data_IF_835965632244
#
_entry.id   IF_835965632244
#
_cell.length_a   1.000
_cell.length_b   1.000
_cell.length_c   1.000
_cell.angle_alpha   90.00
_cell.angle_beta   90.00
_cell.angle_gamma   90.00
#
_symmetry.space_group_name_H-M   'P 1'
#
loop_
_entity.id
_entity.type
_entity.pdbx_description
1 polymer ?
#
# COMPACT_ATOMS: atom_id res chain seq x y z
N UNK A 1 -1.60 -2.05 3.68
CA UNK A 1 -1.10 -3.04 3.08
C UNK A 1 -2.25 -3.91 2.10
N UNK A 2 -2.28 -4.48 1.17
CA UNK A 2 -3.18 -4.72 -0.17
C UNK A 2 -3.83 -6.40 0.42
N UNK A 3 -4.59 -6.68 0.44
CA UNK A 3 -5.25 -7.90 0.26
C UNK A 3 -4.70 -8.90 -1.15
N UNK A 4 -5.08 -8.06 -2.53
CA UNK A 4 -4.18 -8.64 -3.60
C UNK A 4 -2.90 -9.63 -3.52
N UNK A 5 -2.30 -8.69 -2.42
CA UNK A 5 -0.65 -9.17 -2.41
C UNK A 5 -0.74 -10.57 -1.53
N UNK A 6 -1.30 -11.10 -0.77
CA UNK A 6 -1.66 -11.99 -0.09
C UNK A 6 -2.81 -13.33 -0.32
N UNK A 7 -3.21 -12.90 -1.19
CA UNK A 7 -4.48 -14.22 -2.14
C UNK A 7 -3.96 -14.46 -3.20
N UNK A 8 -4.92 -15.43 -3.88
CA UNK A 8 -4.50 -16.11 -5.47
C UNK A 8 -5.45 -14.92 -6.04
N UNK A 9 -4.85 -15.23 -7.44
CA UNK A 9 -5.15 -14.16 -8.46
C UNK A 9 -6.97 -14.06 -8.64
N UNK A 10 -7.28 -15.48 -8.58
CA UNK A 10 -8.92 -16.06 -8.40
C UNK A 10 -9.38 -15.62 -7.24
N UNK A 11 -9.34 -15.02 -6.47
CA UNK A 11 -9.34 -14.36 -5.15
C UNK A 11 -10.25 -15.34 -4.19
N UNK A 12 -9.75 -16.66 -4.33
CA UNK A 12 -10.85 -17.69 -3.91
C UNK A 12 -10.11 -18.23 -2.69
N UNK A 13 -8.16 -18.22 -2.80
CA UNK A 13 -7.71 -18.60 -1.06
C UNK A 13 -6.46 -17.65 -1.01
N UNK A 14 -5.88 -17.93 0.34
CA UNK A 14 -4.85 -16.79 0.86
C UNK A 14 -3.74 -18.05 0.45
N UNK A 15 -2.88 -17.42 -0.09
CA UNK A 15 -1.74 -17.72 -0.28
C UNK A 15 -0.44 -18.57 0.69
N UNK A 16 0.18 -18.85 0.30
CA UNK A 16 1.24 -19.92 1.19
C UNK A 16 2.06 -18.74 1.52
N UNK A 17 2.21 -18.95 2.90
CA UNK A 17 3.31 -17.25 3.89
C UNK A 17 4.48 -17.27 3.07
N UNK A 18 5.24 -18.82 2.44
CA UNK A 18 6.36 -18.80 2.02
C UNK A 18 6.75 -17.80 0.60
N UNK A 19 5.52 -18.03 -0.13
CA UNK A 19 5.15 -17.48 -1.93
C UNK A 19 4.91 -15.54 -1.31
N UNK A 20 4.21 -15.07 0.26
CA UNK A 20 4.07 -14.35 0.38
C UNK A 20 5.47 -13.54 0.30
N UNK A 21 6.81 -14.68 1.51
CA UNK A 21 7.90 -13.82 1.67
C UNK A 21 8.78 -13.89 0.82
N UNK A 22 8.94 -14.70 -0.44
CA UNK A 22 9.86 -14.06 -1.34
C UNK A 22 9.51 -12.47 -2.46
N UNK A 23 8.18 -12.62 -2.28
CA UNK A 23 7.99 -10.79 -2.57
C UNK A 23 8.79 -10.17 -1.73
N UNK A 24 8.35 -10.30 -0.58
CA UNK A 24 8.74 -9.23 0.52
C UNK A 24 10.08 -8.59 -0.03
N UNK A 25 10.11 -7.47 0.24
CA UNK A 25 11.39 -6.81 -0.12
C UNK A 25 12.50 -7.04 1.28
N UNK A 26 12.16 -6.96 2.64
CA UNK A 26 12.86 -7.56 3.61
C UNK A 26 12.49 -9.58 4.03
N UNK A 27 12.99 -9.84 3.78
CA UNK A 27 12.70 -11.65 4.30
C UNK A 27 13.37 -12.05 5.51
N UNK A 28 14.17 -10.91 6.72
CA UNK A 28 14.42 -11.60 7.55
C UNK A 28 13.53 -11.42 8.86
N UNK A 29 12.86 -12.55 9.53
CA UNK A 29 12.19 -12.13 10.57
C UNK A 29 11.87 -13.33 11.09
N UNK A 30 10.81 -13.51 12.16
CA UNK A 30 10.00 -14.63 12.48
C UNK A 30 8.85 -14.23 11.85
N UNK A 31 8.17 -15.81 12.27
CA UNK A 31 6.74 -15.83 11.54
C UNK A 31 5.62 -15.04 11.68
N UNK A 32 4.91 -14.22 11.51
CA UNK A 32 4.18 -12.97 11.36
C UNK A 32 3.04 -13.79 12.24
N UNK A 33 2.56 -13.15 13.53
CA UNK A 33 1.09 -12.91 14.37
C UNK A 33 0.09 -12.95 12.80
N UNK A 34 -0.04 -11.51 12.29
CA UNK A 34 -1.13 -11.17 11.37
C UNK A 34 -1.48 -12.77 10.12
N UNK A 35 -0.45 -13.26 10.24
CA UNK A 35 -0.90 -14.40 8.98
C UNK A 35 -1.27 -15.07 9.65
N UNK A 36 -1.61 -15.65 11.31
CA UNK A 36 -1.84 -16.92 11.73
C UNK A 36 -3.13 -16.15 11.60
N UNK A 37 -3.46 -14.98 12.01
CA UNK A 37 -4.94 -14.46 12.28
C UNK A 37 -5.63 -14.51 11.69
N UNK A 38 -5.13 -14.47 10.06
CA UNK A 38 -5.62 -14.07 8.96
C UNK A 38 -5.93 -15.69 8.65
N UNK A 39 -5.16 -16.57 8.21
CA UNK A 39 -5.69 -17.63 8.38
C UNK A 39 -6.77 -18.59 9.48
N UNK A 40 -6.93 -17.98 10.71
CA UNK A 40 -7.76 -18.12 11.68
C UNK A 40 -9.13 -17.38 11.32
N UNK A 41 -8.88 -16.68 11.04
CA UNK A 41 -10.47 -15.47 10.80
C UNK A 41 -10.77 -15.44 9.56
N UNK A 42 -10.12 -15.67 8.21
CA UNK A 42 -10.70 -15.18 6.81
C UNK A 42 -10.51 -16.73 5.57
N UNK A 43 -10.11 -17.84 6.80
CA UNK A 43 -10.53 -19.27 5.84
C UNK A 43 -11.68 -20.08 6.58
N UNK A 44 -12.29 -20.82 5.79
CA UNK A 44 -13.15 -21.33 6.01
C UNK A 44 -12.98 -22.83 6.20
N UNK A 45 -11.52 -23.55 6.11
CA UNK A 45 -11.42 -24.28 6.14
C UNK A 45 -9.97 -24.27 6.43
N UNK A 46 -8.78 -25.34 6.86
CA UNK A 46 -7.64 -25.52 6.87
C UNK A 46 -6.92 -25.48 5.49
N UNK A 47 -7.82 -25.64 4.40
CA UNK A 47 -7.16 -25.65 2.90
C UNK A 47 -7.13 -24.47 2.61
N UNK A 48 -7.22 -23.28 3.29
CA UNK A 48 -7.05 -21.89 3.52
C UNK A 48 -7.81 -21.02 2.33
N UNK A 49 -9.33 -21.87 1.96
CA UNK A 49 -10.11 -20.95 1.51
C UNK A 49 -10.83 -20.15 1.87
N UNK A 50 -11.18 -18.88 1.34
CA UNK A 50 -10.80 -17.72 1.79
C UNK A 50 -13.18 -17.79 2.14
N UNK A 51 -13.09 -17.27 3.25
CA UNK A 51 -14.88 -17.35 3.87
C UNK A 51 -15.68 -16.25 3.15
N UNK A 52 -15.30 -15.41 2.29
CA UNK A 52 -15.79 -14.59 1.38
C UNK A 52 -15.45 -14.26 0.23
N UNK A 53 -16.86 -14.28 -0.63
CA UNK A 53 -16.50 -13.85 -2.20
C UNK A 53 -16.05 -12.45 -2.54
N UNK A 54 -14.79 -12.17 -3.02
CA UNK A 54 -14.32 -10.93 -3.37
C UNK A 54 -14.81 -10.96 -4.66
N UNK A 55 -16.48 -9.93 -4.71
CA UNK A 55 -17.14 -9.84 -5.92
C UNK A 55 -16.66 -9.16 -7.25
N UNK A 56 -15.28 -9.05 -7.34
CA UNK A 56 -14.56 -8.21 -8.16
C UNK A 56 -13.02 -9.09 -8.44
N UNK A 57 -12.91 -9.92 -9.36
CA UNK A 57 -11.33 -9.84 -9.50
C UNK A 57 -10.37 -8.93 -9.78
N UNK A 58 -9.60 -9.37 -8.86
CA UNK A 58 -8.68 -8.24 -9.00
C UNK A 58 -8.22 -8.14 -10.04
N UNK A 59 -7.82 -7.17 -10.85
CA UNK A 59 -7.49 -6.84 -12.20
C UNK A 59 -6.12 -6.42 -11.58
N UNK A 60 -5.07 -7.50 -11.50
CA UNK A 60 -3.75 -7.43 -11.42
C UNK A 60 -3.19 -7.42 -12.73
N UNK A 61 -2.54 -6.03 -13.26
CA UNK A 61 -1.91 -5.92 -14.39
C UNK A 61 -0.61 -5.10 -14.05
N UNK A 62 -0.42 -7.03 -14.43
CA UNK A 62 1.60 -7.26 -13.54
C UNK A 62 2.68 -6.42 -14.39
N UNK A 63 2.11 -5.56 -15.48
CA UNK A 63 2.78 -4.52 -16.41
C UNK A 63 2.66 -3.11 -15.77
N UNK A 64 1.94 -3.00 -14.95
CA UNK A 64 2.15 -1.73 -14.36
C UNK A 64 2.98 -1.51 -13.73
N UNK A 65 4.15 -0.93 -14.36
CA UNK A 65 5.22 -0.64 -13.22
C UNK A 65 4.79 0.47 -12.53
N UNK A 66 5.49 0.53 -11.29
CA UNK A 66 5.36 1.48 -10.00
C UNK A 66 5.66 2.63 -10.62
N UNK A 67 4.52 3.74 -10.56
CA UNK A 67 5.55 5.23 -10.30
C UNK A 67 7.09 4.97 -9.78
N UNK A 68 7.87 5.47 -10.11
CA UNK A 68 9.51 5.85 -9.58
C UNK A 68 9.40 6.68 -8.85
N UNK A 69 9.90 6.88 -7.77
CA UNK A 69 10.08 7.80 -6.78
C UNK A 69 11.01 8.82 -7.47
N UNK A 70 10.29 9.94 -7.47
CA UNK A 70 10.77 10.68 -8.40
C UNK A 70 12.42 11.20 -7.20
N UNK A 71 13.60 11.47 -7.66
CA UNK A 71 14.79 11.71 -6.98
C UNK A 71 14.35 13.22 -6.00
N UNK A 72 15.69 13.09 -4.82
CA UNK A 72 15.34 14.08 -4.08
C UNK A 72 15.76 15.48 -4.43
N UNK A 73 14.68 16.42 -4.68
CA UNK A 73 15.09 17.72 -5.01
C UNK A 73 14.90 18.55 -3.97
N UNK A 74 15.75 18.88 -3.34
CA UNK A 74 15.60 20.07 -1.96
C UNK A 74 14.86 21.59 -2.41
N UNK A 75 15.54 21.73 -4.10
CA UNK A 75 15.10 23.07 -4.58
C UNK A 75 13.99 22.44 -4.54
N UNK A 76 12.68 23.88 -3.86
CA UNK A 76 11.33 24.05 -4.61
C UNK A 76 10.81 24.03 -6.06
N UNK A 77 10.55 23.32 -6.39
CA UNK A 77 9.82 23.32 -7.67
C UNK A 77 8.55 24.63 -7.43
N UNK A 78 8.61 26.01 -8.04
CA UNK A 78 7.52 26.65 -8.40
C UNK A 78 6.56 26.49 -9.51
N UNK A 79 5.53 25.86 -8.88
CA UNK A 79 4.33 25.50 -9.93
C UNK A 79 3.85 26.86 -10.53
N UNK A 80 4.38 27.20 -12.04
CA UNK A 80 4.02 28.20 -13.03
C UNK A 80 3.25 27.64 -14.10
N UNK A 81 1.82 27.88 -13.68
CA UNK A 81 1.11 27.31 -14.90
C UNK A 81 -0.11 27.08 -14.26
N UNK A 82 -1.15 25.93 -14.12
CA UNK A 82 -2.66 25.62 -14.09
C UNK A 82 -2.26 25.76 -12.80
N UNK A 83 -3.36 26.39 -11.93
CA UNK A 83 -3.35 26.07 -10.06
C UNK A 83 -3.75 24.93 -9.72
N UNK A 84 -2.68 24.05 -9.14
CA UNK A 84 -2.93 22.73 -8.84
C UNK A 84 -3.85 22.96 -6.99
N UNK A 85 -3.91 21.88 -6.57
CA UNK A 85 -4.67 22.16 -5.37
C UNK A 85 -4.64 20.77 -4.75
N UNK A 86 -5.09 20.95 -3.57
CA UNK A 86 -4.33 20.08 -2.25
C UNK A 86 -5.88 19.80 -1.12
N UNK A 87 -6.55 18.82 -1.03
CA UNK A 87 -7.07 18.72 0.04
C UNK A 87 -6.56 17.75 1.29
N UNK A 88 -6.71 18.32 2.66
CA UNK A 88 -6.94 17.67 3.75
C UNK A 88 -7.42 17.68 4.52
N UNK A 89 -7.67 16.70 5.58
CA UNK A 89 -8.42 16.89 6.68
C UNK A 89 -7.90 18.05 7.40
N UNK A 90 -8.35 18.45 7.97
CA UNK A 90 -8.26 19.70 9.23
C UNK A 90 -8.47 19.26 10.42
N UNK A 91 -7.79 18.94 11.44
CA UNK A 91 -8.19 18.56 12.97
C UNK A 91 -8.32 20.42 13.49
N UNK A 92 -8.51 21.41 13.34
CA UNK A 92 -8.53 22.65 13.66
C UNK A 92 -9.82 23.21 13.46
N UNK A 93 -10.53 22.55 11.67
CA UNK A 93 -11.67 23.11 11.57
C UNK A 93 -12.35 22.08 11.46
N UNK A 94 -11.95 21.08 11.84
CA UNK A 94 -13.11 20.05 12.05
C UNK A 94 -13.60 19.36 10.53
N UNK A 95 -13.03 20.01 9.21
CA UNK A 95 -13.34 19.24 7.99
C UNK A 95 -12.02 19.75 7.01
N UNK A 96 -12.55 19.18 5.62
CA UNK A 96 -11.74 19.46 4.46
C UNK A 96 -11.35 20.90 4.14
N UNK A 97 -10.16 21.11 4.24
CA UNK A 97 -9.58 22.22 3.92
C UNK A 97 -9.13 22.34 2.58
N UNK A 98 -9.00 23.00 1.81
CA UNK A 98 -8.75 23.35 0.86
C UNK A 98 -7.75 24.18 -0.03
N UNK A 99 -6.42 23.90 -0.41
CA UNK A 99 -5.04 24.76 -0.34
C UNK A 99 -4.68 24.66 -1.34
N UNK A 100 -4.11 26.13 -2.32
CA UNK A 100 -3.70 26.28 -3.38
C UNK A 100 -1.78 25.95 -3.29
N UNK A 101 -1.18 25.27 -4.38
CA UNK A 101 -0.07 24.75 -3.90
C UNK A 101 0.80 26.01 -4.97
N UNK A 102 1.46 26.54 -4.09
CA UNK A 102 2.81 27.83 -4.42
C UNK A 102 3.76 26.73 -5.07
N UNK A 103 3.99 26.35 -4.04
CA UNK A 103 5.51 25.17 -4.11
C UNK A 103 5.73 24.36 -3.80
N UNK A 104 6.33 22.76 -4.39
CA UNK A 104 6.46 21.54 -3.70
C UNK A 104 8.33 20.88 -3.95
N UNK A 105 7.99 20.85 -2.64
CA UNK A 105 9.38 19.57 -2.50
C UNK A 105 9.37 18.55 -2.11
N UNK A 106 10.22 17.75 -2.81
CA UNK A 106 10.30 16.41 -2.88
C UNK A 106 11.40 15.71 -1.74
N UNK A 107 11.02 15.33 -0.70
CA UNK A 107 11.74 14.97 0.56
C UNK A 107 11.16 13.85 0.44
N UNK A 108 12.59 13.12 0.58
CA UNK A 108 12.44 11.49 0.76
C UNK A 108 12.48 11.06 1.99
N UNK A 109 11.45 11.26 2.48
CA UNK A 109 11.09 10.53 4.09
C UNK A 109 11.52 9.27 4.44
N UNK A 110 13.08 9.41 4.18
CA UNK A 110 14.17 8.30 5.38
C UNK A 110 13.17 7.68 6.48
N UNK A 111 12.81 6.52 6.05
CA UNK A 111 12.29 5.11 6.70
C UNK A 111 13.64 5.06 7.33
N UNK A 112 14.12 5.28 8.33
CA UNK A 112 15.53 4.81 9.47
C UNK A 112 14.83 3.97 9.85
N UNK A 113 15.59 2.59 10.19
CA UNK A 113 15.08 1.84 10.66
C UNK A 113 16.28 2.24 11.55
N UNK A 114 15.46 2.97 12.92
CA UNK A 114 15.54 3.29 14.18
C UNK A 114 15.97 1.59 15.00
N UNK A 115 16.48 1.26 15.62
CA UNK A 115 17.11 -0.02 16.54
C UNK A 115 16.02 -1.43 16.46
#
# INVERSE_FOLDING_TARGET
>A
MFLDQIITIDSAYLLDYQKIKSNLQNKHGSFPRWYNFLKEHITLTNAGRLNFDLGQQFIQNPQIQRPRIPPTNNKPIHHQGRPKWISFWSNIITDVAYERILTSTYFLKRLNPLC
#
